data_IF_635077389678
#
_entry.id   IF_635077389678
#
_cell.length_a   1.000
_cell.length_b   1.000
_cell.length_c   1.000
_cell.angle_alpha   90.00
_cell.angle_beta   90.00
_cell.angle_gamma   90.00
#
_symmetry.space_group_name_H-M   'P 1'
#
loop_
_entity.id
_entity.type
_entity.pdbx_description
1 polymer ?
#
# COMPACT_ATOMS: atom_id res chain seq x y z
N UNK A 1 -7.61 15.01 2.91
CA UNK A 1 -6.52 15.03 3.34
C UNK A 1 -5.97 14.04 3.97
N UNK A 2 -5.62 12.91 3.42
CA UNK A 2 -4.73 11.60 3.89
C UNK A 2 -3.39 12.18 4.81
N UNK A 3 -4.11 12.01 6.27
CA UNK A 3 -2.89 12.28 7.50
C UNK A 3 -2.42 10.95 7.93
N UNK A 4 -1.87 10.65 7.71
CA UNK A 4 -1.51 8.88 8.76
C UNK A 4 -0.64 9.30 10.14
N UNK A 5 -0.05 10.06 10.25
CA UNK A 5 -0.09 10.66 11.99
C UNK A 5 -0.28 10.52 12.50
N UNK A 6 -1.83 10.06 12.59
CA UNK A 6 -2.19 9.75 13.84
C UNK A 6 -3.04 8.19 13.86
N UNK A 7 -2.77 7.58 13.20
CA UNK A 7 -2.89 6.52 13.05
C UNK A 7 -1.80 5.50 13.40
N UNK A 8 -2.70 4.25 13.90
CA UNK A 8 -1.49 3.28 14.71
C UNK A 8 -0.82 2.62 13.84
N UNK A 9 0.31 2.15 13.76
CA UNK A 9 1.02 1.34 13.42
C UNK A 9 0.50 0.18 12.67
N UNK A 10 -0.48 -0.57 13.69
CA UNK A 10 -1.07 -1.77 13.28
C UNK A 10 -2.37 -1.45 12.48
N UNK A 11 -2.60 -0.28 12.35
CA UNK A 11 -3.77 -0.01 11.08
C UNK A 11 -2.88 0.26 9.80
N UNK A 12 -1.61 1.16 9.75
CA UNK A 12 -1.01 1.03 8.68
C UNK A 12 -0.34 -0.45 8.01
N UNK A 13 0.07 -0.82 8.62
CA UNK A 13 0.56 -2.31 8.79
C UNK A 13 -0.52 -2.78 7.62
N UNK A 14 -2.01 -2.79 8.45
CA UNK A 14 -3.08 -3.68 7.74
C UNK A 14 -3.24 -2.73 6.18
N UNK A 15 -3.64 -1.27 6.63
CA UNK A 15 -3.80 -0.82 4.98
C UNK A 15 -3.15 -1.13 3.85
N UNK A 16 -1.75 -1.08 4.50
CA UNK A 16 -0.44 -1.38 3.10
C UNK A 16 -0.67 -3.08 2.80
N UNK A 17 -0.48 -3.65 3.87
CA UNK A 17 -0.68 -5.22 3.47
C UNK A 17 -1.87 -5.48 2.26
N UNK A 18 -3.39 -4.97 2.38
CA UNK A 18 -4.79 -4.76 1.87
C UNK A 18 -4.22 -4.50 0.36
N UNK A 19 -3.42 -3.14 0.50
CA UNK A 19 -2.88 -3.19 -1.20
C UNK A 19 -2.20 -3.75 -1.81
N UNK A 20 -0.91 -4.16 -1.11
CA UNK A 20 -0.23 -5.44 -1.56
C UNK A 20 -1.03 -6.70 -1.93
N UNK A 21 -1.84 -6.97 -1.33
CA UNK A 21 -2.72 -8.32 -1.60
C UNK A 21 -3.48 -7.76 -3.08
N UNK A 22 -4.03 -7.00 -2.62
CA UNK A 22 -4.75 -6.65 -3.89
C UNK A 22 -3.94 -6.16 -5.42
N UNK A 23 -2.96 -5.58 -4.80
CA UNK A 23 -1.77 -5.96 -6.59
C UNK A 23 -1.39 -6.99 -6.83
N UNK A 24 -1.53 -8.80 -5.71
CA UNK A 24 -1.15 -9.62 -6.17
C UNK A 24 -1.86 -10.09 -6.68
N UNK A 25 -3.37 -10.23 -6.56
CA UNK A 25 -4.60 -10.85 -7.08
C UNK A 25 -4.42 -10.28 -8.32
N UNK A 26 -4.33 -8.85 -8.51
CA UNK A 26 -4.49 -8.00 -9.77
C UNK A 26 -3.41 -8.71 -10.81
N UNK A 27 -2.41 -9.21 -10.37
CA UNK A 27 -1.25 -9.65 -10.96
C UNK A 27 -1.51 -11.39 -11.56
N UNK A 28 -2.43 -12.25 -10.58
CA UNK A 28 -2.86 -12.86 -11.11
C UNK A 28 -4.10 -13.23 -11.79
N UNK A 29 -4.45 -12.12 -12.16
CA UNK A 29 -5.75 -11.96 -12.73
C UNK A 29 -5.16 -11.40 -14.19
N UNK A 30 -4.29 -11.66 -14.22
CA UNK A 30 -3.52 -11.41 -15.82
C UNK A 30 -3.50 -9.74 -15.83
N UNK A 31 -3.20 -8.66 -15.26
CA UNK A 31 -3.24 -7.15 -14.97
C UNK A 31 -4.20 -7.04 -15.80
N UNK A 32 -5.58 -6.97 -15.52
CA UNK A 32 -6.70 -6.37 -15.82
C UNK A 32 -6.91 -5.54 -15.11
N UNK A 33 -6.56 -5.71 -13.55
CA UNK A 33 -7.39 -4.82 -13.11
C UNK A 33 -6.71 -3.46 -12.84
N UNK A 34 -7.72 -2.72 -12.61
CA UNK A 34 -6.70 -0.88 -13.12
C UNK A 34 -7.60 -0.35 -11.88
N UNK A 35 -7.79 -0.87 -10.71
CA UNK A 35 -8.30 -0.52 -9.55
C UNK A 35 -7.66 0.62 -9.43
N UNK A 36 -6.48 0.24 -9.06
CA UNK A 36 -5.62 1.07 -8.62
C UNK A 36 -5.03 2.37 -9.15
N UNK A 37 -4.56 2.12 -10.39
CA UNK A 37 -4.00 3.35 -11.30
C UNK A 37 -2.98 4.18 -10.57
N UNK A 38 -2.62 5.33 -11.19
CA UNK A 38 -1.61 5.73 -10.30
C UNK A 38 -2.19 6.54 -9.13
N UNK A 39 -3.71 6.29 -8.96
CA UNK A 39 -4.11 6.83 -7.71
C UNK A 39 -3.68 5.90 -5.83
N UNK A 40 -4.00 4.43 -6.29
CA UNK A 40 -3.79 3.62 -5.10
C UNK A 40 -2.12 3.77 -5.32
N UNK A 41 -1.46 3.87 -5.99
CA UNK A 41 0.42 4.12 -6.27
C UNK A 41 0.80 4.92 -5.33
N UNK A 42 0.08 6.07 -5.39
CA UNK A 42 0.34 7.13 -4.80
C UNK A 42 0.00 6.94 -3.12
N UNK A 43 -1.34 6.37 -3.16
CA UNK A 43 -1.47 6.60 -1.39
C UNK A 43 -0.94 4.91 -0.90
N UNK A 44 -0.70 4.40 -1.45
CA UNK A 44 0.51 3.52 -1.14
C UNK A 44 1.99 3.85 -0.98
N UNK A 45 2.65 5.04 -1.64
CA UNK A 45 3.50 5.53 -1.90
C UNK A 45 3.71 6.11 -0.31
N UNK A 46 2.61 6.97 -0.26
CA UNK A 46 2.64 8.21 1.00
C UNK A 46 2.52 7.30 2.32
N UNK A 47 1.78 5.99 2.56
CA UNK A 47 1.88 5.35 3.49
C UNK A 47 2.63 4.61 3.46
N UNK A 48 3.55 4.26 2.78
CA UNK A 48 4.93 3.99 3.00
C UNK A 48 6.10 4.72 3.62
N UNK A 49 5.64 5.88 3.17
CA UNK A 49 6.60 7.01 3.76
C UNK A 49 6.15 7.00 5.35
N UNK A 50 5.29 7.18 5.40
CA UNK A 50 4.97 6.99 7.17
C UNK A 50 5.72 6.06 7.62
N UNK A 51 5.60 4.65 7.16
CA UNK A 51 5.76 3.77 7.82
C UNK A 51 7.31 3.49 7.91
N UNK A 52 7.90 4.26 7.08
CA UNK A 52 9.21 4.45 6.63
C UNK A 52 9.90 5.27 8.06
N UNK A 53 9.39 6.28 8.04
CA UNK A 53 9.28 7.25 9.17
C UNK A 53 9.27 6.60 10.43
N UNK A 54 8.36 5.67 10.73
CA UNK A 54 8.17 5.14 12.12
C UNK A 54 9.22 3.75 11.88
N UNK A 55 9.99 3.45 11.32
CA UNK A 55 10.56 2.04 11.13
C UNK A 55 10.05 1.54 11.43
N UNK A 56 9.30 0.86 10.66
CA UNK A 56 8.22 -0.15 10.25
C UNK A 56 8.87 -1.00 9.62
N UNK A 57 8.36 -2.51 9.82
CA UNK A 57 8.96 -3.66 8.86
C UNK A 57 7.71 -3.50 7.66
N UNK A 58 8.07 -4.05 6.12
CA UNK A 58 6.69 -4.34 5.19
C UNK A 58 7.62 -4.71 4.40
N UNK A 59 7.04 -5.83 3.86
CA UNK A 59 7.65 -6.15 2.43
C UNK A 59 7.20 -4.93 1.67
N UNK A 60 8.08 -5.54 0.27
CA UNK A 60 7.62 -4.13 -0.76
C UNK A 60 6.53 -4.90 -1.61
N UNK A 61 6.07 -3.78 -2.12
CA UNK A 61 4.74 -4.11 -3.36
C UNK A 61 5.76 -4.04 -4.80
N UNK A 62 4.94 -5.35 -5.27
CA UNK A 62 5.51 -5.21 -6.59
C UNK A 62 4.82 -5.13 -7.66
N UNK A 63 4.84 -4.20 -8.66
CA UNK A 63 4.14 -3.15 -9.14
C UNK A 63 4.11 -3.55 -10.51
N UNK A 64 5.06 -4.12 -10.81
CA UNK A 64 4.77 -5.15 -12.12
C UNK A 64 4.72 -6.32 -12.49
#
# INVERSE_FOLDING_TARGET
MSDFSASKDESLLSFYENIREQVESDKRSGGRYRLAGDSVKQYAERLRDEMDRRRLRFPPIQWD
#
